data_IF_235473665848
#
_entry.id   IF_235473665848
#
_cell.length_a   1.000
_cell.length_b   1.000
_cell.length_c   1.000
_cell.angle_alpha   90.00
_cell.angle_beta   90.00
_cell.angle_gamma   90.00
#
_symmetry.space_group_name_H-M   'P 1'
#
loop_
_entity.id
_entity.type
_entity.pdbx_description
1 polymer ?
#
# COMPACT_ATOMS: atom_id res chain seq x y z
N UNK A 1 -38.05 13.25 79.26
CA UNK A 1 -37.87 14.54 79.93
C UNK A 1 -37.62 15.70 79.01
N UNK A 2 -38.45 16.30 79.54
CA UNK A 2 -38.82 17.91 79.44
C UNK A 2 -38.71 18.90 78.27
N UNK A 3 -39.33 19.28 77.63
CA UNK A 3 -40.67 20.51 77.74
C UNK A 3 -39.91 21.49 77.00
N UNK A 4 -40.25 21.78 75.87
CA UNK A 4 -41.54 23.28 75.58
C UNK A 4 -40.73 24.95 76.11
N UNK A 5 -40.70 25.54 75.30
CA UNK A 5 -41.51 26.94 74.92
C UNK A 5 -41.69 27.57 73.30
N UNK A 6 -43.22 28.10 73.28
CA UNK A 6 -43.77 28.43 71.96
C UNK A 6 -42.79 30.29 72.71
N UNK A 7 -42.76 30.85 71.89
CA UNK A 7 -43.73 32.22 72.33
C UNK A 7 -43.60 32.64 70.81
N UNK A 8 -45.08 33.70 70.39
CA UNK A 8 -45.70 33.62 69.05
C UNK A 8 -45.67 35.17 69.41
N UNK A 9 -45.72 35.90 68.21
CA UNK A 9 -45.85 37.61 67.99
C UNK A 9 -45.86 38.29 67.05
N UNK A 10 -46.93 38.69 66.51
CA UNK A 10 -48.07 39.79 66.03
C UNK A 10 -47.54 39.81 64.88
N UNK A 11 -48.53 39.99 63.72
CA UNK A 11 -48.90 40.66 62.73
C UNK A 11 -48.82 42.02 62.35
N UNK A 12 -48.05 42.81 61.58
CA UNK A 12 -48.40 44.42 61.43
C UNK A 12 -48.49 44.41 59.66
N UNK A 13 -49.70 44.02 59.22
CA UNK A 13 -50.10 44.12 57.83
C UNK A 13 -49.70 46.16 57.27
N UNK A 14 -49.28 46.52 56.58
CA UNK A 14 -49.39 47.88 55.49
C UNK A 14 -48.48 47.27 54.38
N UNK A 15 -48.48 48.29 53.33
CA UNK A 15 -49.66 48.69 52.63
C UNK A 15 -49.02 48.08 51.32
N UNK A 16 -50.36 48.07 50.00
CA UNK A 16 -50.22 48.27 49.12
C UNK A 16 -50.04 49.40 48.84
N UNK A 17 -48.83 49.83 47.41
CA UNK A 17 -48.85 50.45 46.59
C UNK A 17 -48.19 50.34 45.56
N UNK A 18 -48.62 49.81 44.07
CA UNK A 18 -47.94 49.52 42.91
C UNK A 18 -46.55 50.34 42.78
N UNK A 19 -46.19 49.42 41.67
CA UNK A 19 -44.87 49.65 40.85
C UNK A 19 -45.72 48.66 39.32
N UNK A 20 -46.38 49.02 38.39
CA UNK A 20 -46.91 48.77 37.28
C UNK A 20 -45.55 49.47 36.43
N UNK A 21 -45.01 49.04 35.84
CA UNK A 21 -44.20 49.39 34.42
C UNK A 21 -42.81 48.90 34.72
N UNK A 22 -42.11 48.08 34.12
CA UNK A 22 -42.14 47.66 32.65
C UNK A 22 -41.16 46.71 32.62
N UNK A 23 -42.35 45.59 31.74
CA UNK A 23 -41.82 44.34 30.89
C UNK A 23 -41.09 44.93 30.02
N UNK A 24 -39.82 45.55 29.62
CA UNK A 24 -39.03 45.48 28.63
C UNK A 24 -38.76 43.84 27.81
N UNK A 25 -39.76 44.05 27.23
CA UNK A 25 -39.14 42.89 25.80
C UNK A 25 -37.73 43.22 25.69
N UNK A 26 -36.67 42.05 26.37
CA UNK A 26 -35.60 41.89 26.04
C UNK A 26 -36.16 40.36 24.85
N UNK A 27 -36.06 41.35 23.65
CA UNK A 27 -36.27 40.41 21.89
C UNK A 27 -34.61 39.97 22.54
N UNK A 28 -34.53 38.78 22.67
CA UNK A 28 -33.64 37.85 22.57
C UNK A 28 -32.87 38.20 20.87
N UNK A 29 -32.57 38.65 20.27
CA UNK A 29 -31.77 39.02 18.87
C UNK A 29 -30.51 37.53 19.21
N UNK A 30 -30.95 36.58 18.56
CA UNK A 30 -30.08 35.24 19.04
C UNK A 30 -29.00 36.41 17.81
N UNK A 31 -27.89 36.61 18.47
CA UNK A 31 -26.85 36.72 17.27
C UNK A 31 -26.21 35.69 17.14
N UNK A 32 -26.47 35.08 16.01
CA UNK A 32 -25.56 34.10 15.24
C UNK A 32 -24.33 34.28 16.46
N UNK A 33 -24.38 32.45 16.47
CA UNK A 33 -23.06 32.24 17.24
C UNK A 33 -22.00 32.36 16.50
N UNK A 34 -21.14 33.71 16.47
CA UNK A 34 -20.26 34.13 15.75
C UNK A 34 -19.24 32.79 16.62
N UNK A 35 -18.78 31.38 15.61
CA UNK A 35 -18.01 30.57 16.19
C UNK A 35 -16.89 31.00 16.81
N UNK A 36 -16.07 31.15 17.97
CA UNK A 36 -14.87 31.73 18.28
C UNK A 36 -14.09 31.65 17.08
N UNK A 37 -13.20 32.10 16.85
CA UNK A 37 -11.93 31.69 15.45
C UNK A 37 -11.09 30.36 16.07
N UNK A 38 -11.50 29.70 15.81
CA UNK A 38 -10.66 28.42 15.90
C UNK A 38 -9.28 28.95 15.78
N UNK A 39 -8.15 28.74 16.80
CA UNK A 39 -7.28 29.34 16.95
C UNK A 39 -6.38 27.75 15.79
N UNK A 40 -4.89 28.20 15.86
CA UNK A 40 -4.35 27.85 14.93
C UNK A 40 -4.23 26.14 14.71
N UNK A 41 -4.72 25.46 14.21
CA UNK A 41 -4.51 23.93 14.49
C UNK A 41 -3.33 23.15 13.95
N UNK A 42 -2.62 22.71 14.92
CA UNK A 42 -1.16 21.58 14.34
C UNK A 42 -2.09 19.84 14.09
N UNK A 43 -1.79 19.51 12.68
CA UNK A 43 -1.67 17.93 12.66
C UNK A 43 -0.07 17.20 12.82
N UNK A 44 -0.28 16.41 13.31
CA UNK A 44 1.01 15.28 12.90
C UNK A 44 0.64 14.30 11.60
N UNK A 45 1.70 14.36 11.08
CA UNK A 45 1.50 13.45 9.86
C UNK A 45 3.08 12.40 9.78
N UNK A 46 2.46 11.02 9.87
CA UNK A 46 3.56 10.19 10.06
C UNK A 46 3.56 9.50 8.72
N UNK A 47 5.14 9.86 8.09
CA UNK A 47 5.16 9.41 6.59
C UNK A 47 6.36 8.01 6.69
N UNK A 48 6.51 7.08 5.93
CA UNK A 48 7.77 6.16 6.30
C UNK A 48 8.54 6.71 4.96
N UNK A 49 8.30 6.64 3.75
CA UNK A 49 9.41 6.89 2.64
C UNK A 49 9.80 8.10 1.75
N UNK A 50 8.92 9.34 1.91
CA UNK A 50 9.74 10.37 1.76
C UNK A 50 10.58 11.17 2.86
N UNK A 51 11.30 12.13 1.96
CA UNK A 51 12.27 12.50 2.67
C UNK A 51 11.16 13.85 3.36
N UNK A 52 11.52 14.13 4.21
CA UNK A 52 11.40 15.53 5.04
C UNK A 52 11.19 16.83 3.83
N UNK A 53 12.79 16.89 3.14
CA UNK A 53 12.29 18.25 3.12
C UNK A 53 11.84 17.76 1.68
N UNK A 54 11.27 16.80 1.09
CA UNK A 54 10.10 17.02 -0.06
C UNK A 54 8.47 17.11 0.13
N UNK A 55 8.51 16.65 1.66
CA UNK A 55 7.40 16.57 2.30
C UNK A 55 7.03 17.98 2.69
N UNK A 56 8.07 18.55 3.63
CA UNK A 56 8.22 20.16 3.72
C UNK A 56 7.68 21.36 2.44
N UNK A 57 8.14 21.06 1.30
CA UNK A 57 7.82 21.86 0.25
C UNK A 57 6.28 21.96 0.07
N UNK A 58 5.37 20.81 0.28
CA UNK A 58 4.07 20.29 -0.19
C UNK A 58 3.26 21.22 1.14
N UNK A 59 4.15 20.82 2.46
CA UNK A 59 3.44 21.70 3.15
C UNK A 59 3.53 22.54 3.62
N UNK A 60 4.56 23.58 3.22
CA UNK A 60 4.78 25.17 2.86
C UNK A 60 3.56 25.57 1.94
N UNK A 61 3.50 25.03 0.53
CA UNK A 61 2.57 25.38 -0.17
C UNK A 61 0.95 25.17 0.26
N UNK A 62 0.73 24.36 1.10
CA UNK A 62 -0.71 24.29 1.95
C UNK A 62 -0.93 25.13 2.69
N UNK A 63 0.35 25.31 3.32
CA UNK A 63 0.46 26.84 4.53
C UNK A 63 0.20 27.71 3.44
N UNK A 64 0.67 28.78 2.53
CA UNK A 64 0.06 29.73 1.87
C UNK A 64 -1.38 29.51 1.59
N UNK A 65 -2.21 28.61 1.31
CA UNK A 65 -3.71 28.86 1.19
C UNK A 65 -4.66 28.40 2.28
N UNK A 66 -4.06 27.82 3.61
CA UNK A 66 -4.67 27.13 4.90
C UNK A 66 -3.46 27.82 5.74
N UNK A 67 -3.92 29.04 6.14
CA UNK A 67 -2.58 29.53 7.21
C UNK A 67 -2.25 29.29 8.53
N UNK A 68 -3.82 28.88 8.94
CA UNK A 68 -4.16 28.50 10.51
C UNK A 68 -4.11 26.58 10.49
N UNK A 69 -3.34 26.36 9.62
CA UNK A 69 -3.70 25.07 9.64
C UNK A 69 -1.90 24.82 9.27
N UNK A 70 -1.30 24.14 10.61
CA UNK A 70 0.24 23.80 10.72
C UNK A 70 0.45 22.34 10.67
N UNK A 71 1.01 21.72 10.28
CA UNK A 71 1.63 20.03 9.64
C UNK A 71 2.59 20.02 10.04
N UNK A 72 3.09 18.77 11.25
CA UNK A 72 4.25 18.56 11.47
C UNK A 72 4.27 17.10 10.67
N UNK A 73 5.37 17.02 9.92
CA UNK A 73 5.76 15.82 9.33
C UNK A 73 6.72 15.01 10.22
N UNK A 74 6.81 13.86 10.12
CA UNK A 74 7.76 12.99 10.97
C UNK A 74 7.63 11.95 10.11
N UNK A 75 9.16 11.65 9.57
CA UNK A 75 9.39 10.26 9.02
C UNK A 75 9.72 9.37 9.88
N UNK A 76 9.11 8.07 9.79
CA UNK A 76 9.04 6.99 10.73
C UNK A 76 10.18 5.63 9.82
N UNK A 77 10.05 4.77 10.62
CA UNK A 77 11.54 3.84 10.38
C UNK A 77 10.34 2.54 10.00
N UNK A 78 9.79 2.16 8.99
CA UNK A 78 9.48 0.86 8.33
C UNK A 78 9.13 -0.09 9.67
N UNK A 79 10.20 -0.69 10.41
CA UNK A 79 10.13 -1.86 10.85
C UNK A 79 9.89 -1.42 12.43
N UNK A 80 8.70 -1.82 13.21
CA UNK A 80 7.74 -1.91 13.65
C UNK A 80 6.98 -0.62 13.96
N UNK A 81 6.46 -0.37 12.93
CA UNK A 81 6.33 0.83 12.20
C UNK A 81 4.99 1.04 12.72
N UNK A 82 3.77 -0.44 12.50
CA UNK A 82 2.45 -0.85 12.46
C UNK A 82 1.90 -0.77 13.87
N UNK A 83 2.72 -1.74 14.47
CA UNK A 83 2.43 -2.15 15.99
C UNK A 83 2.37 -0.66 16.84
N UNK A 84 3.70 0.41 16.44
CA UNK A 84 4.18 1.63 16.91
C UNK A 84 2.55 2.50 16.80
N UNK A 85 2.18 1.96 15.92
CA UNK A 85 0.71 3.21 15.46
C UNK A 85 -0.66 2.54 15.66
N UNK A 86 -0.47 1.28 16.28
CA UNK A 86 -1.61 1.31 16.75
C UNK A 86 -1.92 1.75 17.92
N UNK A 87 -0.74 1.49 19.11
CA UNK A 87 -0.34 1.34 20.47
C UNK A 87 -0.56 2.77 20.74
N UNK A 88 -0.05 4.17 19.41
CA UNK A 88 0.06 5.24 19.92
C UNK A 88 -1.18 5.96 19.82
N UNK A 89 -1.72 4.90 18.38
CA UNK A 89 -3.64 5.50 18.04
C UNK A 89 -4.29 5.32 19.51
N UNK A 90 -4.13 3.91 20.20
CA UNK A 90 -5.09 3.75 21.28
C UNK A 90 -4.85 4.71 22.60
N UNK A 91 -3.48 4.91 22.86
CA UNK A 91 -3.30 5.73 23.88
C UNK A 91 -3.22 7.20 23.95
N UNK A 92 -4.01 7.80 22.32
CA UNK A 92 -4.58 8.91 22.43
C UNK A 92 -3.44 10.14 21.93
N UNK A 93 -2.08 9.65 21.64
CA UNK A 93 -0.69 10.04 21.12
C UNK A 93 -0.19 9.85 20.06
N UNK A 94 -1.31 9.14 18.95
CA UNK A 94 -0.62 9.01 17.84
C UNK A 94 -1.28 10.05 16.80
N UNK A 95 -0.16 9.68 15.76
CA UNK A 95 -0.95 10.94 14.67
C UNK A 95 -2.25 10.79 14.20
N UNK A 96 -2.46 12.48 13.31
CA UNK A 96 -3.40 13.01 12.93
C UNK A 96 -3.75 12.32 10.96
N UNK A 97 -2.42 11.99 10.88
CA UNK A 97 -2.76 11.11 8.95
C UNK A 97 -1.37 10.15 9.49
N UNK A 98 -1.35 9.20 8.93
CA UNK A 98 -0.19 8.44 9.19
C UNK A 98 -0.77 7.22 7.17
N UNK A 99 0.83 7.30 7.70
CA UNK A 99 0.99 6.22 5.90
C UNK A 99 0.81 4.61 6.07
N UNK A 100 0.18 4.03 5.73
CA UNK A 100 -0.13 2.76 5.46
C UNK A 100 -0.29 1.76 3.98
N UNK A 101 -0.05 0.74 4.26
CA UNK A 101 -0.23 -0.40 3.04
C UNK A 101 -1.45 -0.69 2.65
N UNK A 102 -2.01 -0.74 1.73
CA UNK A 102 -2.91 -0.95 0.91
C UNK A 102 -3.25 -2.87 1.26
N UNK A 103 -2.60 -3.57 1.80
CA UNK A 103 -3.14 -4.43 2.31
C UNK A 103 -3.38 -4.71 4.45
N UNK A 104 -3.04 -3.65 4.62
CA UNK A 104 -2.91 -3.36 5.76
C UNK A 104 -4.13 -3.28 6.82
N UNK A 105 -5.32 -2.54 5.62
CA UNK A 105 -6.52 -1.99 6.24
C UNK A 105 -7.50 -3.15 6.87
N UNK A 106 -7.29 -4.60 6.66
CA UNK A 106 -7.93 -5.06 7.98
C UNK A 106 -7.83 -4.78 9.44
N UNK A 107 -6.37 -5.06 9.03
CA UNK A 107 -5.39 -4.87 10.66
C UNK A 107 -5.90 -3.46 11.29
N UNK A 108 -6.12 -2.35 10.62
CA UNK A 108 -6.23 -1.15 10.86
C UNK A 108 -8.05 -0.23 10.91
N UNK A 109 -8.92 -1.27 11.28
CA UNK A 109 -10.09 -0.69 10.86
C UNK A 109 -10.41 -0.20 11.33
N UNK A 110 -9.79 -0.40 12.72
CA UNK A 110 -10.69 0.45 14.21
C UNK A 110 -9.46 1.92 14.21
N UNK A 111 -8.59 1.89 13.49
CA UNK A 111 -7.92 3.22 13.50
C UNK A 111 -8.00 3.90 12.12
N UNK A 112 -8.52 3.63 11.22
CA UNK A 112 -9.06 4.18 10.37
C UNK A 112 -10.32 5.05 10.26
N UNK A 113 -10.40 6.30 9.89
CA UNK A 113 -11.53 7.70 10.32
C UNK A 113 -12.22 7.05 8.66
N UNK A 114 -13.20 6.73 8.20
CA UNK A 114 -13.68 7.30 7.24
C UNK A 114 -13.94 8.22 6.64
N UNK A 115 -13.46 8.59 5.19
CA UNK A 115 -13.58 9.67 4.35
C UNK A 115 -15.11 10.28 4.17
N UNK A 116 -15.13 11.68 4.76
CA UNK A 116 -16.66 12.08 4.43
C UNK A 116 -16.72 12.29 3.05
N UNK A 117 -17.86 12.12 2.58
CA UNK A 117 -18.75 12.86 0.80
C UNK A 117 -18.65 14.25 0.65
N UNK A 118 -18.37 15.24 1.67
CA UNK A 118 -17.82 16.15 1.57
C UNK A 118 -16.72 16.53 1.03
N UNK A 119 -15.72 15.69 1.43
CA UNK A 119 -14.08 15.33 0.89
C UNK A 119 -13.94 15.20 -0.88
N UNK A 120 -14.73 13.90 -0.80
CA UNK A 120 -14.58 13.80 -2.11
C UNK A 120 -15.88 12.72 -2.15
N UNK A 121 -16.63 12.32 -3.27
CA UNK A 121 -17.72 11.47 -3.49
C UNK A 121 -17.45 10.09 -3.59
N UNK A 122 -17.99 9.13 -3.73
CA UNK A 122 -17.48 7.52 -3.99
C UNK A 122 -17.57 7.79 -5.88
N UNK A 123 -18.03 8.26 -6.42
CA UNK A 123 -18.04 8.21 -8.19
C UNK A 123 -16.72 9.21 -8.24
N UNK A 124 -16.47 10.26 -7.56
CA UNK A 124 -15.56 10.61 -7.96
C UNK A 124 -13.89 10.19 -7.85
N UNK A 125 -13.98 9.37 -6.35
CA UNK A 125 -12.62 8.40 -6.21
C UNK A 125 -12.29 7.69 -7.15
N UNK A 126 -13.55 6.90 -7.56
CA UNK A 126 -13.52 5.52 -8.44
C UNK A 126 -13.34 5.98 -9.70
N UNK A 127 -13.57 7.41 -10.31
CA UNK A 127 -13.12 8.12 -11.87
C UNK A 127 -11.87 8.64 -11.35
N UNK A 128 -11.09 8.74 -10.34
CA UNK A 128 -9.44 9.51 -10.45
C UNK A 128 -8.53 8.65 -10.14
N UNK A 129 -9.17 7.21 -9.48
CA UNK A 129 -7.93 6.14 -8.77
C UNK A 129 -8.29 5.28 -9.62
N UNK A 130 -6.96 4.59 -9.98
CA UNK A 130 -7.07 2.81 -10.24
C UNK A 130 -8.14 1.91 -9.74
N UNK A 131 -8.65 1.43 -10.44
CA UNK A 131 -9.54 0.81 -9.88
C UNK A 131 -9.71 0.12 -8.07
N UNK A 132 -7.92 -0.68 -8.51
CA UNK A 132 -7.96 -1.58 -6.94
C UNK A 132 -7.47 -0.34 -5.85
N UNK A 133 -7.63 1.20 -5.85
CA UNK A 133 -7.45 1.84 -4.80
C UNK A 133 -8.99 1.92 -4.12
N UNK A 134 -10.05 1.64 -4.54
CA UNK A 134 -11.20 1.16 -4.20
C UNK A 134 -12.08 0.29 -3.80
N UNK A 135 -10.91 -0.78 -4.30
CA UNK A 135 -11.12 -2.58 -3.73
C UNK A 135 -10.92 -2.28 -2.24
N UNK A 136 -8.88 -1.81 -2.15
CA UNK A 136 -8.49 -2.15 -1.08
C UNK A 136 -8.20 -1.20 0.13
N UNK A 137 -8.70 -0.30 -0.19
CA UNK A 137 -8.83 1.00 0.79
C UNK A 137 -10.48 1.77 1.54
N UNK A 138 -11.14 0.46 1.13
CA UNK A 138 -12.64 0.36 1.49
C UNK A 138 -12.55 -0.18 3.06
N UNK A 139 -13.50 -0.01 3.98
CA UNK A 139 -14.48 -0.32 4.81
C UNK A 139 -15.76 -0.56 5.41
N UNK A 140 -16.15 -1.63 4.80
CA UNK A 140 -17.83 -1.39 5.36
C UNK A 140 -18.29 -0.65 3.90
N UNK A 141 -17.62 -0.67 3.36
CA UNK A 141 -18.45 0.67 2.01
C UNK A 141 -17.79 2.02 1.99
N UNK A 142 -17.27 2.28 2.88
CA UNK A 142 -16.36 3.67 3.33
C UNK A 142 -14.76 3.48 3.13
N UNK A 143 -14.43 5.06 2.19
CA UNK A 143 -13.59 4.94 2.06
C UNK A 143 -12.32 5.31 2.88
N UNK A 144 -11.42 4.75 3.59
CA UNK A 144 -10.68 4.78 4.62
C UNK A 144 -9.26 5.58 4.18
N UNK A 145 -8.96 5.78 2.91
CA UNK A 145 -7.61 6.76 2.86
C UNK A 145 -7.23 6.98 1.06
N UNK A 146 -6.16 8.03 0.66
CA UNK A 146 -6.04 7.97 -0.85
C UNK A 146 -4.12 7.52 -0.72
N UNK A 147 -4.28 6.74 -2.24
CA UNK A 147 -3.35 6.27 -2.08
C UNK A 147 -2.01 7.34 -2.69
N UNK A 148 -0.84 7.22 -1.98
CA UNK A 148 0.10 8.37 -2.48
C UNK A 148 0.47 7.70 -3.74
N UNK A 149 0.86 6.46 -4.08
CA UNK A 149 1.50 6.47 -5.50
C UNK A 149 0.87 4.97 -5.68
N UNK A 150 1.06 4.36 -6.99
CA UNK A 150 0.72 3.07 -7.41
C UNK A 150 2.17 2.28 -7.54
N UNK A 151 2.13 1.19 -7.13
CA UNK A 151 3.00 0.21 -7.51
C UNK A 151 2.66 -1.10 -7.34
N UNK A 152 3.45 -2.34 -8.44
CA UNK A 152 3.31 -3.35 -8.25
C UNK A 152 4.35 -4.28 -8.94
N UNK A 153 4.01 -5.43 -9.60
CA UNK A 153 5.16 -6.13 -9.72
C UNK A 153 5.33 -5.39 -12.05
N UNK A 154 6.98 -5.68 -11.97
CA UNK A 154 6.74 -5.55 -13.30
C UNK A 154 7.86 -6.69 -13.59
N UNK A 155 8.08 -6.75 -15.18
CA UNK A 155 9.09 -7.68 -15.85
C UNK A 155 10.23 -7.11 -16.10
N UNK A 156 11.33 -7.05 -14.76
CA UNK A 156 12.64 -6.22 -15.38
C UNK A 156 13.64 -7.21 -16.34
N UNK A 157 14.39 -7.05 -17.41
CA UNK A 157 15.14 -7.57 -18.37
C UNK A 157 15.90 -6.88 -18.54
N UNK A 158 17.22 -7.91 -19.02
CA UNK A 158 18.61 -7.14 -18.76
C UNK A 158 18.85 -7.44 -20.34
N UNK A 159 19.14 -6.54 -21.16
CA UNK A 159 19.07 -5.46 -22.43
C UNK A 159 20.36 -6.48 -22.55
N UNK A 160 21.53 -6.40 -22.25
CA UNK A 160 22.95 -7.36 -23.07
C UNK A 160 22.39 -8.51 -22.97
N UNK A 161 22.18 -8.64 -22.11
CA UNK A 161 21.61 -10.95 -22.64
C UNK A 161 20.56 -11.17 -23.13
N UNK A 162 19.67 -10.69 -23.27
CA UNK A 162 18.39 -10.41 -24.41
C UNK A 162 19.15 -10.43 -25.74
N UNK A 163 20.28 -8.83 -25.79
CA UNK A 163 20.67 -9.02 -27.20
C UNK A 163 21.78 -9.88 -27.56
N UNK A 164 22.19 -10.53 -26.96
CA UNK A 164 23.56 -11.30 -26.93
C UNK A 164 22.28 -12.87 -27.10
N UNK A 165 21.44 -13.11 -26.70
CA UNK A 165 20.55 -14.38 -27.11
C UNK A 165 19.73 -14.17 -28.26
N UNK A 166 19.75 -12.94 -29.47
CA UNK A 166 18.59 -12.05 -30.27
C UNK A 166 17.23 -12.16 -29.99
N UNK A 167 17.24 -12.10 -29.07
CA UNK A 167 15.87 -11.55 -27.90
C UNK A 167 15.31 -10.14 -28.51
N UNK A 168 14.46 -9.86 -29.04
CA UNK A 168 14.35 -8.20 -29.72
C UNK A 168 13.04 -7.83 -28.69
N UNK A 169 12.47 -8.46 -27.82
CA UNK A 169 11.34 -7.56 -27.06
C UNK A 169 11.33 -8.57 -25.72
N UNK A 170 10.77 -8.70 -24.60
CA UNK A 170 10.31 -9.02 -23.69
C UNK A 170 8.79 -9.83 -23.83
N UNK A 171 8.90 -11.08 -23.19
CA UNK A 171 7.51 -11.95 -23.21
C UNK A 171 6.27 -11.44 -23.01
N UNK A 172 5.52 -11.67 -23.74
CA UNK A 172 4.22 -11.14 -23.07
C UNK A 172 2.99 -12.04 -22.95
N UNK A 173 3.53 -13.54 -22.58
CA UNK A 173 2.84 -14.40 -22.26
C UNK A 173 3.70 -15.49 -21.23
N UNK A 174 2.89 -16.17 -20.69
CA UNK A 174 3.78 -17.09 -19.63
C UNK A 174 4.57 -17.94 -20.94
N UNK A 175 3.70 -18.63 -21.74
CA UNK A 175 4.14 -19.51 -22.83
C UNK A 175 5.92 -18.87 -23.55
N UNK A 176 5.61 -17.52 -23.75
CA UNK A 176 7.15 -17.06 -24.40
C UNK A 176 8.18 -16.63 -23.31
N UNK A 177 7.44 -16.49 -21.75
CA UNK A 177 8.93 -16.13 -20.72
C UNK A 177 9.18 -17.73 -20.35
N UNK A 178 8.41 -18.85 -20.93
CA UNK A 178 8.99 -19.91 -20.06
C UNK A 178 9.94 -20.11 -21.09
N UNK A 179 9.70 -19.98 -22.79
CA UNK A 179 10.81 -20.21 -24.17
C UNK A 179 11.76 -19.83 -23.40
N UNK A 180 11.50 -18.31 -23.53
CA UNK A 180 12.78 -17.07 -23.26
C UNK A 180 13.46 -17.63 -22.18
N UNK A 181 13.41 -17.63 -20.86
CA UNK A 181 14.27 -18.46 -19.85
C UNK A 181 14.84 -19.32 -19.80
N UNK A 182 14.27 -20.22 -20.94
CA UNK A 182 14.82 -22.03 -20.79
C UNK A 182 16.43 -21.37 -22.17
N UNK A 183 15.85 -20.42 -22.77
CA UNK A 183 16.59 -19.87 -24.25
C UNK A 183 18.36 -19.19 -23.30
N UNK A 184 17.76 -18.33 -22.24
CA UNK A 184 18.48 -17.45 -21.63
C UNK A 184 19.10 -17.93 -20.30
N UNK A 185 19.02 -19.19 -20.15
CA UNK A 185 19.94 -19.82 -19.44
C UNK A 185 20.89 -20.41 -19.65
N UNK A 186 22.53 -20.13 -18.97
CA UNK A 186 23.89 -20.80 -19.55
C UNK A 186 23.81 -21.25 -18.38
N UNK A 187 24.76 -22.70 -18.71
CA UNK A 187 24.97 -23.73 -17.69
C UNK A 187 26.49 -23.91 -18.30
N UNK A 188 27.61 -23.97 -16.83
CA UNK A 188 28.76 -24.71 -17.57
C UNK A 188 28.62 -26.41 -17.14
N UNK A 189 29.70 -26.87 -18.01
CA UNK A 189 29.45 -28.34 -17.83
C UNK A 189 29.34 -29.51 -17.04
N UNK A 190 28.86 -28.58 -15.75
CA UNK A 190 29.00 -29.60 -14.81
C UNK A 190 27.54 -29.13 -14.61
N UNK A 191 26.62 -28.18 -15.06
CA UNK A 191 25.47 -28.27 -15.29
C UNK A 191 24.47 -27.23 -14.21
N UNK A 192 25.91 -25.98 -13.38
CA UNK A 192 25.80 -25.17 -12.53
C UNK A 192 25.17 -24.01 -13.16
N UNK A 193 24.49 -23.35 -12.91
CA UNK A 193 23.54 -21.94 -13.80
C UNK A 193 24.79 -20.64 -13.69
N UNK A 194 25.22 -20.38 -14.73
CA UNK A 194 26.42 -19.14 -14.82
C UNK A 194 25.44 -18.10 -14.86
N UNK A 195 24.54 -18.12 -16.10
CA UNK A 195 23.11 -17.14 -16.60
C UNK A 195 21.94 -17.82 -15.97
N UNK A 196 21.01 -17.01 -14.94
CA UNK A 196 20.02 -17.52 -14.65
C UNK A 196 19.02 -16.75 -15.49
N UNK A 197 18.03 -17.78 -16.77
CA UNK A 197 17.11 -16.79 -17.28
C UNK A 197 16.29 -16.27 -17.03
N UNK A 198 15.53 -16.93 -15.70
CA UNK A 198 14.43 -16.06 -14.94
C UNK A 198 14.81 -16.54 -13.47
N UNK A 199 14.84 -15.21 -12.53
CA UNK A 199 14.74 -15.98 -10.72
C UNK A 199 13.32 -15.78 -10.61
N UNK A 200 12.85 -17.18 -10.76
CA UNK A 200 11.94 -17.53 -10.19
C UNK A 200 11.65 -18.94 -9.65
N UNK A 201 10.93 -19.76 -8.50
CA UNK A 201 10.29 -20.83 -8.29
C UNK A 201 11.02 -21.23 -6.99
N UNK A 202 11.47 -20.24 -6.20
CA UNK A 202 12.16 -20.69 -5.03
C UNK A 202 11.82 -19.71 -4.28
N UNK A 203 11.03 -20.06 -3.21
CA UNK A 203 10.98 -19.29 -1.95
C UNK A 203 11.97 -18.10 -0.92
N UNK A 204 13.17 -19.18 -0.85
CA UNK A 204 14.23 -18.69 0.14
C UNK A 204 15.25 -17.95 -0.27
N UNK A 205 15.38 -17.50 -2.36
CA UNK A 205 15.87 -16.65 -2.68
C UNK A 205 15.74 -15.32 -4.18
N UNK A 206 14.49 -15.72 -3.93
CA UNK A 206 13.71 -15.19 -5.20
C UNK A 206 12.91 -13.46 -4.21
N UNK A 207 13.40 -12.59 -4.20
CA UNK A 207 13.21 -11.23 -2.88
C UNK A 207 11.34 -10.97 -2.54
N UNK A 208 10.49 -11.83 -3.81
CA UNK A 208 9.31 -11.10 -4.35
C UNK A 208 8.33 -12.14 -4.40
N UNK A 209 8.82 -13.48 -4.07
CA UNK A 209 8.10 -14.62 -4.84
C UNK A 209 6.56 -14.82 -4.21
N UNK A 210 6.46 -14.19 -2.99
CA UNK A 210 4.76 -14.14 -2.45
C UNK A 210 4.15 -13.01 -3.70
N UNK A 211 4.04 -12.01 -3.84
CA UNK A 211 4.16 -11.16 -4.90
C UNK A 211 3.63 -11.80 -6.22
N UNK A 212 4.82 -12.68 -6.76
CA UNK A 212 4.68 -13.10 -8.15
C UNK A 212 3.94 -14.75 -8.13
N UNK A 213 3.74 -15.19 -6.78
CA UNK A 213 2.74 -16.54 -7.16
C UNK A 213 1.54 -16.02 -6.66
N UNK A 214 1.17 -14.79 -5.45
CA UNK A 214 -0.26 -14.24 -5.55
C UNK A 214 -0.47 -13.96 -6.83
N UNK A 215 0.05 -13.73 -7.79
CA UNK A 215 -0.10 -13.15 -9.19
C UNK A 215 -0.37 -14.08 -10.22
N UNK A 216 0.17 -14.59 -10.02
CA UNK A 216 -0.44 -16.17 -10.67
C UNK A 216 -1.57 -16.54 -10.41
N UNK A 217 -1.34 -16.72 -9.01
CA UNK A 217 -2.97 -17.61 -8.86
C UNK A 217 -3.53 -16.48 -9.12
N UNK A 218 -3.97 -15.54 -8.60
CA UNK A 218 -4.79 -14.85 -10.08
C UNK A 218 -4.80 -15.00 -10.94
N UNK A 219 -4.24 -14.49 -12.02
CA UNK A 219 -4.42 -14.94 -12.94
C UNK A 219 -5.19 -16.28 -13.59
N UNK A 220 -4.52 -17.61 -12.80
CA UNK A 220 -5.20 -18.40 -13.37
C UNK A 220 -6.60 -18.73 -12.55
N UNK A 221 -7.30 -17.88 -12.68
CA UNK A 221 -8.35 -17.51 -11.43
C UNK A 221 -8.23 -18.29 -10.22
N UNK A 222 -7.30 -18.38 -9.58
CA UNK A 222 -7.47 -19.01 -7.92
C UNK A 222 -7.68 -17.85 -7.06
N UNK A 223 -7.93 -18.20 -6.09
CA UNK A 223 -7.87 -17.70 -4.65
C UNK A 223 -7.00 -17.45 -3.65
N UNK A 224 -5.97 -16.27 -3.65
CA UNK A 224 -5.15 -16.54 -2.64
C UNK A 224 -5.09 -16.22 -1.05
N UNK A 225 -6.57 -16.13 -0.71
CA UNK A 225 -7.10 -15.93 0.59
C UNK A 225 -7.53 -16.73 0.94
N UNK A 226 -7.94 -18.11 -0.38
CA UNK A 226 -8.27 -19.19 -0.16
C UNK A 226 -7.65 -20.75 -0.80
N UNK A 227 -6.40 -20.70 -0.92
CA UNK A 227 -5.85 -21.29 -2.37
C UNK A 227 -6.03 -23.40 -2.78
N UNK A 228 -7.22 -23.34 -2.37
CA UNK A 228 -7.33 -25.00 -2.23
C UNK A 228 -8.00 -25.77 -3.25
N UNK A 229 -8.09 -24.59 -4.45
CA UNK A 229 -8.42 -24.52 -5.55
C UNK A 229 -7.77 -25.63 -6.53
N UNK A 230 -7.89 -25.66 -7.62
CA UNK A 230 -7.11 -26.41 -8.54
C UNK A 230 -5.89 -25.34 -8.95
N UNK A 231 -6.96 -24.07 -9.42
CA UNK A 231 -6.09 -23.30 -10.08
C UNK A 231 -5.12 -22.69 -9.47
N UNK A 232 -4.74 -21.99 -8.00
CA UNK A 232 -3.89 -22.16 -6.92
C UNK A 232 -2.66 -23.35 -7.26
N UNK A 233 -3.60 -24.44 -7.14
CA UNK A 233 -2.31 -25.60 -6.86
C UNK A 233 -1.30 -25.83 -8.40
N UNK A 234 -2.10 -25.59 -9.42
CA UNK A 234 -1.21 -25.59 -11.09
C UNK A 234 -0.47 -24.15 -10.88
N UNK A 235 -0.70 -23.08 -10.56
CA UNK A 235 0.02 -21.98 -10.17
C UNK A 235 1.30 -22.06 -9.55
N UNK A 236 0.89 -22.89 -8.20
CA UNK A 236 2.41 -23.26 -7.44
C UNK A 236 3.42 -23.99 -8.31
N UNK A 237 2.33 -25.06 -9.16
CA UNK A 237 3.14 -26.20 -9.95
C UNK A 237 3.89 -25.32 -10.87
N UNK A 238 3.53 -24.66 -11.29
CA UNK A 238 4.09 -23.87 -12.53
C UNK A 238 5.43 -23.07 -11.81
N UNK A 239 4.89 -22.19 -10.99
CA UNK A 239 5.92 -21.49 -9.99
C UNK A 239 7.37 -22.36 -9.88
N UNK A 240 7.45 -23.64 -9.10
CA UNK A 240 8.42 -24.27 -8.57
C UNK A 240 8.69 -25.19 -9.84
N UNK A 241 8.03 -25.13 -11.01
CA UNK A 241 8.75 -26.07 -11.97
C UNK A 241 10.30 -25.31 -12.60
N UNK A 242 10.20 -24.14 -12.26
CA UNK A 242 11.64 -23.54 -13.07
C UNK A 242 12.49 -23.41 -12.05
N UNK A 243 12.67 -24.21 -10.79
CA UNK A 243 13.87 -24.37 -10.61
C UNK A 243 13.82 -26.21 -10.46
N UNK A 244 13.22 -27.19 -10.86
CA UNK A 244 13.27 -28.51 -10.98
C UNK A 244 13.67 -29.15 -12.11
N UNK A 245 14.19 -29.85 -12.03
CA UNK A 245 14.68 -30.83 -13.21
C UNK A 245 15.96 -30.50 -14.23
N UNK A 246 16.43 -31.06 -15.25
CA UNK A 246 17.55 -30.61 -15.89
C UNK A 246 17.24 -29.16 -16.78
N UNK A 247 16.35 -28.96 -17.09
CA UNK A 247 15.54 -27.29 -17.51
C UNK A 247 15.63 -26.22 -16.91
N UNK A 248 15.83 -26.97 -14.81
CA UNK A 248 15.74 -25.72 -14.19
C UNK A 248 16.93 -24.11 -14.47
N UNK A 249 16.04 -22.73 -14.69
CA UNK A 249 16.45 -21.67 -15.38
C UNK A 249 16.84 -21.20 -13.91
N UNK A 250 16.27 -21.76 -12.97
CA UNK A 250 16.74 -20.69 -10.94
C UNK A 250 17.67 -21.38 -10.45
N UNK A 251 18.04 -22.01 -9.07
CA UNK A 251 18.65 -22.35 -8.34
C UNK A 251 19.17 -22.01 -7.51
N UNK A 252 18.75 -22.39 -5.93
CA UNK A 252 18.40 -21.61 -4.65
C UNK A 252 20.49 -21.83 -4.37
N UNK A 253 20.92 -21.96 -5.09
CA UNK A 253 22.87 -21.49 -4.80
C UNK A 253 23.01 -20.50 -5.13
N UNK A 254 21.97 -19.51 -6.01
CA UNK A 254 21.64 -18.55 -6.59
C UNK A 254 21.98 -17.51 -5.20
N UNK A 255 22.36 -16.34 -5.33
CA UNK A 255 22.57 -15.18 -4.43
C UNK A 255 20.71 -14.86 -4.56
N UNK A 256 20.16 -13.80 -3.76
CA UNK A 256 19.03 -13.27 -3.75
C UNK A 256 18.56 -12.53 -4.92
N UNK A 257 17.75 -12.71 -5.59
CA UNK A 257 17.14 -11.99 -6.80
C UNK A 257 17.22 -10.61 -7.39
N UNK A 258 17.32 -10.00 -6.68
CA UNK A 258 17.65 -8.42 -6.68
C UNK A 258 19.68 -8.29 -6.89
N UNK A 259 19.87 -8.96 -6.01
CA UNK A 259 21.04 -8.87 -5.79
C UNK A 259 22.43 -9.50 -6.76
N UNK A 260 21.10 -10.77 -7.65
CA UNK A 260 22.01 -11.79 -8.78
C UNK A 260 21.19 -10.65 -10.12
N UNK A 261 20.08 -10.50 -10.22
CA UNK A 261 20.04 -9.16 -11.39
C UNK A 261 20.84 -8.17 -11.39
N UNK A 262 21.47 -7.26 -10.42
CA UNK A 262 22.21 -6.10 -10.25
C UNK A 262 23.31 -6.52 -10.65
N UNK A 263 23.65 -7.53 -10.48
CA UNK A 263 25.52 -7.86 -11.01
C UNK A 263 25.03 -8.37 -12.48
N UNK A 264 24.06 -8.41 -12.81
CA UNK A 264 23.94 -9.06 -14.51
C UNK A 264 23.81 -10.71 -14.78
N UNK A 265 23.53 -11.63 -13.69
CA UNK A 265 23.67 -13.20 -13.64
C UNK A 265 22.52 -12.99 -14.21
N UNK A 266 21.23 -12.53 -14.09
CA UNK A 266 19.96 -12.92 -14.80
C UNK A 266 19.52 -11.94 -15.76
N UNK A 267 18.71 -12.86 -16.48
CA UNK A 267 17.58 -12.32 -17.49
C UNK A 267 16.86 -11.33 -17.59
N UNK A 268 15.71 -12.31 -16.67
CA UNK A 268 14.00 -12.00 -16.19
C UNK A 268 14.17 -11.83 -14.77
N UNK A 269 13.64 -10.68 -14.17
CA UNK A 269 13.68 -10.86 -12.69
C UNK A 269 12.27 -9.96 -12.33
N UNK A 270 11.46 -10.36 -11.37
CA UNK A 270 10.02 -9.63 -11.35
C UNK A 270 10.47 -8.77 -9.78
N UNK A 271 10.03 -7.55 -9.99
CA UNK A 271 9.87 -6.93 -8.61
C UNK A 271 9.19 -5.01 -8.91
N UNK A 272 8.76 -4.56 -7.85
CA UNK A 272 8.22 -3.36 -7.95
C UNK A 272 9.15 -2.37 -8.32
N UNK A 273 8.90 -1.10 -8.77
CA UNK A 273 9.17 0.25 -9.19
C UNK A 273 10.63 0.65 -8.50
N UNK A 274 10.32 0.42 -7.12
CA UNK A 274 11.45 0.86 -6.38
C UNK A 274 12.61 0.11 -6.52
N UNK A 275 12.71 -1.18 -6.70
CA UNK A 275 13.56 -1.90 -7.34
C UNK A 275 14.83 -1.34 -8.23
N UNK A 276 14.07 -0.85 -9.22
CA UNK A 276 14.68 -0.24 -10.22
C UNK A 276 15.92 0.73 -9.40
N UNK A 277 15.24 2.00 -8.87
CA UNK A 277 16.72 2.55 -7.55
C UNK A 277 17.55 1.40 -7.27
N UNK A 278 17.48 0.14 -6.66
CA UNK A 278 17.96 -0.21 -5.66
C UNK A 278 19.24 -0.69 -6.56
N UNK A 279 18.92 -1.34 -7.82
CA UNK A 279 19.59 -2.21 -9.10
C UNK A 279 20.34 -0.96 -10.01
N UNK A 280 19.82 0.02 -9.94
CA UNK A 280 20.65 1.37 -10.78
C UNK A 280 21.84 1.69 -8.96
N UNK A 281 21.37 1.95 -8.13
CA UNK A 281 22.40 2.26 -7.20
C UNK A 281 23.71 1.16 -6.94
N UNK A 282 23.25 -0.01 -7.08
CA UNK A 282 24.22 -0.99 -6.90
C UNK A 282 25.00 -1.69 -8.50
N UNK A 283 24.35 -0.82 -9.32
CA UNK A 283 25.50 -1.22 -10.36
C UNK A 283 24.83 0.03 -11.62
N UNK A 284 25.43 0.89 -11.66
CA UNK A 284 25.19 1.70 -12.69
C UNK A 284 24.99 1.75 -14.10
N UNK A 285 25.94 0.67 -14.36
CA UNK A 285 26.59 0.31 -15.60
C UNK A 285 25.52 -0.54 -16.57
N UNK A 286 24.56 -1.48 -15.44
CA UNK A 286 23.45 -2.63 -15.84
C UNK A 286 22.88 -1.75 -17.13
N UNK A 287 22.51 -2.42 -18.06
CA UNK A 287 21.25 -1.81 -19.03
C UNK A 287 19.88 -2.57 -18.80
N UNK A 288 18.78 -1.99 -18.12
CA UNK A 288 17.78 -3.27 -18.31
C UNK A 288 16.69 -2.26 -18.51
N UNK A 289 15.59 -2.46 -18.74
CA UNK A 289 14.15 -2.03 -18.54
C UNK A 289 13.25 -2.90 -18.04
N UNK A 290 12.00 -2.07 -17.47
CA UNK A 290 10.41 -2.77 -17.24
C UNK A 290 9.55 -3.32 -18.29
N UNK A 291 9.31 -4.47 -18.33
CA UNK A 291 7.80 -4.62 -19.33
C UNK A 291 7.00 -4.81 -18.73
N UNK A 292 5.46 -4.97 -18.82
CA UNK A 292 4.62 -5.63 -18.19
C UNK A 292 4.47 -6.96 -18.22
N UNK A 293 3.64 -6.95 -17.46
CA UNK A 293 3.88 -8.26 -16.76
C UNK A 293 3.13 -9.28 -18.33
N UNK A 294 3.88 -10.61 -18.33
CA UNK A 294 3.38 -11.82 -18.69
C UNK A 294 1.81 -12.19 -18.35
N UNK A 295 0.78 -12.39 -19.64
CA UNK A 295 -0.67 -12.99 -19.33
C UNK A 295 -0.79 -13.91 -19.55
N UNK A 296 -1.68 -14.70 -19.30
CA UNK A 296 -2.52 -16.17 -19.56
C UNK A 296 -3.59 -15.52 -20.76
N UNK A 297 -3.43 -16.14 -21.09
CA UNK A 297 -4.95 -16.00 -22.52
C UNK A 297 -6.12 -15.70 -22.13
N UNK A 298 -6.75 -14.89 -21.98
CA UNK A 298 -8.24 -14.59 -21.50
C UNK A 298 -8.09 -12.96 -20.72
N UNK A 299 -8.26 -12.91 -19.36
CA UNK A 299 -8.69 -11.54 -18.38
C UNK A 299 -6.95 -11.04 -18.18
N UNK A 300 -6.66 -10.02 -18.36
CA UNK A 300 -5.51 -9.24 -17.77
C UNK A 300 -6.05 -8.96 -16.18
N UNK A 301 -4.98 -9.48 -15.76
CA UNK A 301 -4.83 -9.54 -14.81
C UNK A 301 -3.05 -9.21 -13.89
N UNK A 302 -3.01 -8.49 -13.30
CA UNK A 302 -1.63 -7.69 -12.89
C UNK A 302 -1.27 -7.42 -11.25
N UNK A 303 -0.61 -7.31 -10.84
CA UNK A 303 -0.13 -7.23 -9.25
C UNK A 303 -0.36 -5.60 -8.85
N UNK A 304 -0.77 -5.51 -7.65
CA UNK A 304 -0.60 -4.29 -7.05
C UNK A 304 -0.03 -4.57 -5.89
N UNK A 305 0.72 -3.47 -4.99
CA UNK A 305 1.60 -3.50 -3.77
C UNK A 305 1.38 -1.92 -3.41
N UNK A 306 0.75 -0.82 -2.95
CA UNK A 306 1.20 0.19 -2.55
C UNK A 306 1.01 0.90 -1.35
N UNK A 307 1.06 2.24 -1.35
CA UNK A 307 0.79 2.82 0.49
C UNK A 307 -0.07 3.89 -0.19
N UNK A 308 -0.72 3.83 1.20
CA UNK A 308 -1.80 5.25 1.11
C UNK A 308 -2.00 6.15 2.61
N UNK A 309 -2.29 6.85 2.28
CA UNK A 309 -2.41 8.14 3.41
C UNK A 309 -3.81 7.73 4.15
N UNK A 310 -4.20 7.36 5.44
CA UNK A 310 -5.45 7.37 5.98
C UNK A 310 -5.20 8.60 7.26
N UNK A 311 -6.30 8.71 7.63
CA UNK A 311 -6.82 9.65 9.04
C UNK A 311 -6.91 8.94 10.29
N UNK A 312 -6.20 9.33 11.41
CA UNK A 312 -6.43 8.36 12.49
C UNK A 312 -8.33 8.58 13.17
N UNK A 313 -9.19 7.51 13.05
CA UNK A 313 -10.31 7.56 14.08
C UNK A 313 -10.08 8.36 15.39
N UNK A 314 -9.06 8.67 15.98
CA UNK A 314 -8.85 9.21 17.31
C UNK A 314 -8.49 10.96 17.13
N UNK A 315 -8.04 11.42 15.54
CA UNK A 315 -8.18 12.69 15.07
C UNK A 315 -9.51 13.62 16.04
N UNK A 316 -9.19 14.46 16.54
CA UNK A 316 -9.75 15.45 17.00
C UNK A 316 -9.68 16.78 16.02
N UNK A 317 -8.75 16.60 15.18
CA UNK A 317 -8.62 17.71 13.50
C UNK A 317 -9.34 16.81 12.19
N UNK A 318 -10.19 16.20 12.55
CA UNK A 318 -10.55 15.06 11.25
C UNK A 318 -10.82 15.71 10.38
N UNK A 319 -11.74 17.53 10.06
CA UNK A 319 -11.60 18.08 8.87
C UNK A 319 -10.16 18.48 8.05
N UNK A 320 -9.59 19.33 9.15
CA UNK A 320 -8.04 19.41 8.59
C UNK A 320 -7.97 18.61 7.75
N UNK A 321 -7.47 17.18 8.73
CA UNK A 321 -6.61 16.54 8.54
C UNK A 321 -7.15 15.42 7.10
N UNK A 322 -8.42 15.84 6.71
CA UNK A 322 -9.18 15.20 5.18
C UNK A 322 -8.49 16.34 4.37
N UNK A 323 -8.96 16.97 4.65
CA UNK A 323 -8.61 18.36 3.96
C UNK A 323 -6.92 18.38 3.41
N UNK A 324 -5.99 18.13 4.17
CA UNK A 324 -4.79 18.01 3.79
C UNK A 324 -4.52 16.48 2.95
N UNK A 325 -5.04 15.53 3.29
CA UNK A 325 -5.16 14.59 2.78
C UNK A 325 -5.65 14.46 1.39
N UNK A 326 -6.22 15.13 1.11
CA UNK A 326 -7.41 15.41 -0.12
C UNK A 326 -6.14 16.32 -0.94
N UNK A 327 -5.84 17.35 -0.60
CA UNK A 327 -4.55 18.33 -1.22
C UNK A 327 -3.79 17.48 -1.79
N UNK A 328 -3.26 16.51 -0.56
CA UNK A 328 -1.87 15.40 -1.70
C UNK A 328 -1.98 14.49 -2.91
N UNK A 329 -3.41 14.52 -2.58
CA UNK A 329 -4.03 13.48 -3.42
C UNK A 329 -4.40 14.52 -5.25
N UNK A 330 -4.23 15.91 -4.97
CA UNK A 330 -4.37 16.48 -5.95
C UNK A 330 -3.59 16.47 -7.43
N UNK A 331 -3.56 16.62 -8.47
CA UNK A 331 -2.73 16.75 -9.80
C UNK A 331 -1.78 17.14 -9.63
N UNK A 332 -1.80 18.34 -9.13
CA UNK A 332 -0.65 19.39 -9.12
C UNK A 332 0.15 18.68 -8.08
N UNK A 333 0.17 18.58 -7.13
CA UNK A 333 0.58 17.71 -5.57
C UNK A 333 1.63 16.95 -6.02
N UNK A 334 0.46 15.86 -6.47
CA UNK A 334 0.95 14.37 -6.85
C UNK A 334 2.44 14.78 -8.16
N UNK A 335 2.13 15.32 -9.17
CA UNK A 335 3.12 16.28 -10.50
C UNK A 335 4.20 16.38 -9.69
N UNK A 336 4.22 17.55 -8.03
CA UNK A 336 5.26 18.29 -7.55
C UNK A 336 5.99 17.31 -6.79
N UNK A 337 4.79 16.30 -5.99
CA UNK A 337 5.97 15.55 -5.13
C UNK A 337 6.79 14.54 -6.29
N UNK A 338 6.65 13.81 -7.51
CA UNK A 338 7.03 13.56 -8.34
C UNK A 338 8.51 14.27 -8.23
N UNK A 339 8.74 15.41 -9.22
CA UNK A 339 9.29 16.57 -9.13
C UNK A 339 10.30 16.50 -8.04
N UNK A 340 9.88 16.56 -6.41
CA UNK A 340 10.87 16.99 -5.50
C UNK A 340 11.13 15.38 -5.02
N UNK A 341 10.71 13.85 -5.20
CA UNK A 341 11.30 13.09 -5.17
C UNK A 341 12.83 12.52 -5.70
N UNK A 342 12.36 13.00 -6.79
CA UNK A 342 13.62 13.00 -8.20
C UNK A 342 14.66 13.80 -7.37
N UNK A 343 14.78 14.85 -6.38
CA UNK A 343 16.13 15.51 -6.11
C UNK A 343 16.36 15.11 -4.95
N UNK A 344 15.91 13.90 -4.60
CA UNK A 344 16.80 13.58 -3.70
C UNK A 344 18.02 11.95 -4.01
N UNK A 345 18.85 12.43 -3.08
CA UNK A 345 20.45 11.54 -3.50
C UNK A 345 19.63 9.98 -4.22
N UNK A 346 20.05 9.61 -5.22
CA UNK A 346 19.95 7.73 -5.63
C UNK A 346 18.39 7.31 -6.19
N UNK A 347 17.65 8.91 -6.19
CA UNK A 347 16.47 8.64 -7.22
C UNK A 347 16.81 9.29 -8.16
N UNK A 348 15.94 8.42 -9.30
CA UNK A 348 15.54 9.10 -10.81
C UNK A 348 14.33 9.10 -11.24
N UNK A 349 13.56 8.36 -10.23
CA UNK A 349 11.93 8.84 -10.77
C UNK A 349 11.35 8.78 -9.36
N UNK A 350 10.11 9.37 -9.12
CA UNK A 350 9.50 9.48 -8.12
C UNK A 350 8.60 8.40 -8.39
N UNK A 351 7.67 8.30 -6.93
CA UNK A 351 5.93 7.01 -7.17
C UNK A 351 5.47 7.38 -8.53
N UNK A 352 5.03 6.33 -8.97
CA UNK A 352 4.32 5.93 -10.20
C UNK A 352 2.82 6.90 -9.60
N UNK A 353 2.08 7.37 -10.75
CA UNK A 353 0.95 8.35 -10.33
C UNK A 353 -0.42 7.12 -9.94
N UNK A 354 -0.90 7.54 -8.75
CA UNK A 354 -2.40 6.56 -8.32
C UNK A 354 -3.53 7.30 -9.16
N UNK A 355 -3.60 8.03 -10.24
CA UNK A 355 -4.43 8.79 -10.27
C UNK A 355 -4.62 8.43 -11.85
N UNK A 356 -5.76 7.98 -12.82
CA UNK A 356 -5.73 7.51 -14.01
C UNK A 356 -5.41 8.46 -15.21
N UNK A 357 -5.75 9.52 -15.07
CA UNK A 357 -5.75 10.75 -16.10
C UNK A 357 -4.07 11.28 -16.25
N UNK A 358 -3.35 10.68 -15.09
CA UNK A 358 -1.88 11.45 -15.16
C UNK A 358 -0.81 9.69 -15.45
N UNK A 359 -2.04 8.85 -16.14
CA UNK A 359 -0.93 7.87 -16.53
C UNK A 359 -0.15 7.99 -17.69
N UNK A 360 -0.41 8.98 -18.40
CA UNK A 360 -0.05 9.04 -19.81
C UNK A 360 1.32 10.04 -19.66
N UNK A 361 1.70 10.44 -18.30
CA UNK A 361 2.91 11.24 -18.28
C UNK A 361 3.64 10.61 -17.99
N UNK A 362 3.63 8.87 -17.70
CA UNK A 362 4.99 8.32 -17.09
C UNK A 362 4.59 7.13 -18.10
N UNK A 363 4.25 6.88 -19.07
CA UNK A 363 3.40 5.90 -20.33
C UNK A 363 4.57 5.41 -20.88
N UNK A 364 5.64 6.32 -21.57
CA UNK A 364 6.76 6.40 -22.34
C UNK A 364 8.27 6.01 -21.69
N UNK A 365 8.18 6.23 -20.01
CA UNK A 365 9.28 6.04 -19.33
C UNK A 365 9.81 4.21 -19.29
N UNK A 366 10.88 4.19 -19.79
CA UNK A 366 11.34 2.59 -19.93
C UNK A 366 11.67 1.89 -18.75
N UNK A 367 11.27 2.45 -17.74
CA UNK A 367 11.03 1.66 -15.90
C UNK A 367 9.38 1.76 -15.90
N UNK A 368 8.88 2.98 -15.21
CA UNK A 368 8.02 3.40 -14.68
C UNK A 368 6.62 3.04 -15.75
N UNK A 369 7.22 3.00 -17.00
CA UNK A 369 5.90 3.26 -18.17
C UNK A 369 4.89 1.59 -18.14
N UNK A 370 5.80 0.76 -17.75
CA UNK A 370 5.33 -0.83 -17.48
C UNK A 370 4.28 -0.33 -16.36
N UNK A 371 4.30 0.03 -15.14
CA UNK A 371 3.70 -0.01 -13.95
C UNK A 371 2.41 0.69 -13.85
N UNK A 372 2.42 1.70 -14.96
CA UNK A 372 1.25 2.24 -15.37
C UNK A 372 0.42 1.82 -16.00
N UNK A 373 1.06 1.28 -17.36
CA UNK A 373 0.31 0.33 -17.92
C UNK A 373 -0.86 -0.60 -17.51
N UNK A 374 -0.43 -1.22 -16.65
CA UNK A 374 -0.60 -2.54 -16.11
C UNK A 374 -1.35 -2.18 -14.80
N UNK A 375 -1.46 -0.67 -14.00
CA UNK A 375 -2.54 -0.33 -13.13
C UNK A 375 -4.34 -0.78 -13.22
N UNK A 376 -4.08 -0.02 -14.64
CA UNK A 376 -5.89 -0.05 -14.84
C UNK A 376 -6.42 -2.50 -14.20
N UNK A 377 -5.17 -3.10 -14.67
CA UNK A 377 -5.92 -4.58 -14.36
C UNK A 377 -5.42 -5.25 -12.92
N UNK A 378 -4.82 -4.35 -12.52
CA UNK A 378 -4.40 -4.91 -10.81
C UNK A 378 -5.32 -5.53 -9.71
N UNK A 379 -4.57 -6.31 -9.63
CA UNK A 379 -5.46 -7.39 -8.10
C UNK A 379 -4.51 -7.35 -7.11
N UNK A 380 -5.27 -7.37 -5.87
CA UNK A 380 -3.62 -7.53 -4.49
C UNK A 380 -4.61 -8.57 -3.61
N UNK A 381 -3.63 -9.18 -2.94
CA UNK A 381 -3.88 -9.64 -1.74
C UNK A 381 -3.18 -9.62 -0.62
N UNK A 382 -3.47 -10.22 0.35
CA UNK A 382 -2.71 -10.21 2.18
C UNK A 382 -1.29 -11.31 1.68
N UNK A 383 -0.42 -10.84 1.00
CA UNK A 383 0.67 -11.80 1.02
C UNK A 383 1.60 -10.59 -0.49
N UNK A 384 1.34 -9.16 -0.34
CA UNK A 384 2.53 -8.03 -0.11
C UNK A 384 3.73 -8.16 0.41
N UNK A 385 5.33 -8.64 -0.43
CA UNK A 385 5.87 -8.37 0.39
C UNK A 385 6.78 -7.49 0.95
N UNK A 386 7.85 -7.67 1.90
CA UNK A 386 8.69 -6.52 2.35
C UNK A 386 7.43 -4.95 2.97
N UNK A 387 6.50 -4.84 3.45
CA UNK A 387 5.37 -4.19 4.07
C UNK A 387 6.31 -3.99 5.29
N UNK A 388 7.04 -5.40 6.37
CA UNK A 388 7.40 -5.00 7.67
C UNK A 388 6.08 -5.16 9.01
N UNK A 389 5.38 -5.65 8.70
CA UNK A 389 3.88 -5.46 9.30
C UNK A 389 3.73 -6.22 10.81
N UNK A 390 4.33 -7.45 10.40
CA UNK A 390 4.43 -8.58 11.25
C UNK A 390 3.30 -9.01 11.78
N UNK A 391 2.48 -9.23 10.65
CA UNK A 391 1.05 -9.46 10.56
C UNK A 391 0.33 -10.11 10.03
N UNK A 392 -0.66 -9.57 8.99
CA UNK A 392 -1.51 -10.20 8.22
C UNK A 392 -0.31 -10.59 7.55
N UNK A 393 0.15 -10.04 6.32
CA UNK A 393 0.79 -10.20 5.10
C UNK A 393 2.34 -11.58 5.56
N UNK A 394 2.96 -11.04 6.55
CA UNK A 394 4.16 -11.91 7.27
C UNK A 394 3.74 -13.42 7.78
N UNK A 395 2.69 -12.82 8.10
CA UNK A 395 1.90 -14.68 8.34
C UNK A 395 1.55 -15.01 6.95
N UNK A 396 0.66 -14.76 6.30
CA UNK A 396 0.37 -15.47 5.13
C UNK A 396 1.04 -15.92 4.02
N UNK A 397 2.43 -15.31 4.08
CA UNK A 397 3.60 -15.25 3.86
C UNK A 397 4.50 -16.24 3.64
N UNK A 398 4.65 -16.32 5.18
CA UNK A 398 5.26 -17.54 5.71
C UNK A 398 4.29 -19.30 5.07
N UNK A 399 3.13 -18.97 5.76
CA UNK A 399 2.29 -19.91 5.26
C UNK A 399 2.54 -20.11 3.57
N UNK A 400 2.85 -19.41 2.45
CA UNK A 400 2.89 -20.14 1.22
C UNK A 400 4.51 -20.07 1.03
N UNK A 401 5.69 -19.53 1.98
CA UNK A 401 6.67 -20.02 1.92
C UNK A 401 7.14 -21.75 2.18
N UNK A 402 6.06 -22.30 2.76
CA UNK A 402 6.05 -23.57 3.97
C UNK A 402 5.50 -24.30 2.13
N UNK A 403 4.57 -24.07 2.36
CA UNK A 403 3.77 -24.77 1.03
C UNK A 403 4.84 -24.78 -0.65
N UNK A 404 5.59 -23.56 -0.42
CA UNK A 404 6.52 -23.98 -1.91
C UNK A 404 7.48 -24.52 -1.64
N UNK A 405 8.43 -24.99 -0.58
CA UNK A 405 9.30 -25.58 -0.19
C UNK A 405 8.94 -27.08 0.43
N UNK A 406 7.38 -27.40 0.43
CA UNK A 406 7.01 -28.90 0.73
C UNK A 406 7.03 -29.19 -1.07
N UNK A 407 6.34 -28.06 -1.90
CA UNK A 407 6.71 -28.73 -2.96
C UNK A 407 7.63 -28.60 -3.51
N UNK A 408 8.92 -28.14 -3.45
CA UNK A 408 10.14 -28.26 -3.61
C UNK A 408 10.60 -29.22 -3.23
N UNK A 409 10.27 -29.63 -2.01
CA UNK A 409 10.34 -31.49 -1.23
C UNK A 409 10.28 -32.61 -1.96
N UNK A 410 9.43 -32.14 -3.20
CA UNK A 410 8.71 -33.40 -3.64
C UNK A 410 7.33 -33.77 -3.03
N UNK A 411 6.40 -32.66 -2.62
CA UNK A 411 5.45 -32.75 -2.18
C UNK A 411 4.49 -32.63 -3.41
N UNK A 412 3.19 -32.82 -3.25
CA UNK A 412 2.21 -32.36 -4.28
C UNK A 412 1.61 -30.67 -3.66
N UNK A 413 1.11 -30.01 -5.10
CA UNK A 413 1.03 -28.58 -4.62
C UNK A 413 -0.27 -28.44 -4.13
N UNK A 414 -1.33 -29.70 -4.01
CA UNK A 414 -2.78 -29.59 -3.78
C UNK A 414 -2.65 -29.70 -2.37
N UNK A 415 -1.78 -30.65 -2.05
CA UNK A 415 -1.89 -30.88 -0.46
C UNK A 415 -0.88 -30.20 0.20
N UNK A 416 -0.45 -29.15 -0.07
CA UNK A 416 0.95 -28.52 0.57
C UNK A 416 -0.12 -26.58 0.52
N UNK A 417 -1.23 -26.83 -0.04
CA UNK A 417 -2.35 -25.28 -0.13
C UNK A 417 -3.26 -25.86 0.39
N UNK A 418 -3.44 -27.21 0.87
CA UNK A 418 -4.55 -27.40 2.02
C UNK A 418 -4.00 -26.99 3.09
N UNK A 419 -2.97 -27.64 3.86
CA UNK A 419 -2.45 -26.69 4.62
C UNK A 419 -2.18 -25.55 4.78
N UNK A 420 -1.72 -24.80 3.50
CA UNK A 420 -1.71 -23.36 3.53
C UNK A 420 -3.12 -22.56 4.09
N UNK A 421 -3.70 -23.49 2.94
CA UNK A 421 -5.31 -22.86 3.06
C UNK A 421 -6.15 -22.49 4.79
N UNK A 422 -5.65 -23.83 5.28
CA UNK A 422 -6.16 -23.82 6.93
C UNK A 422 -5.40 -23.03 7.51
N UNK A 423 -3.68 -22.15 7.20
CA UNK A 423 -3.42 -21.46 8.16
C UNK A 423 -3.82 -19.97 8.17
N UNK A 424 -4.27 -20.22 6.59
CA UNK A 424 -4.16 -18.46 6.12
C UNK A 424 -6.17 -18.41 6.46
N UNK A 425 -6.80 -19.26 6.65
CA UNK A 425 -8.12 -18.91 7.20
C UNK A 425 -7.89 -18.41 8.93
N UNK A 426 -7.35 -19.09 9.31
CA UNK A 426 -7.10 -18.89 10.87
C UNK A 426 -6.18 -17.10 11.16
N UNK A 427 -5.13 -17.21 9.87
CA UNK A 427 -4.58 -15.47 9.80
C UNK A 427 -5.63 -14.55 9.83
N UNK A 428 -6.89 -15.10 8.90
CA UNK A 428 -7.68 -13.80 8.19
C UNK A 428 -8.29 -13.74 8.94
N UNK A 429 -8.64 -14.83 9.85
CA UNK A 429 -9.99 -14.65 11.33
C UNK A 429 -9.28 -13.72 12.53
N UNK A 430 -8.38 -13.55 12.96
CA UNK A 430 -7.53 -13.76 13.74
C UNK A 430 -7.44 -12.00 13.57
N UNK A 431 -7.30 -11.69 12.49
CA UNK A 431 -6.85 -10.15 11.77
C UNK A 431 -8.60 -9.45 11.35
N UNK A 432 -9.85 -10.04 11.39
CA UNK A 432 -10.69 -9.91 11.10
C UNK A 432 -11.08 -9.68 9.66
N UNK A 433 -9.97 -10.02 8.88
CA UNK A 433 -10.19 -10.29 7.72
C UNK A 433 -11.34 -11.17 6.74
N UNK A 434 -11.86 -11.13 5.14
CA UNK A 434 -12.30 -11.88 4.87
C UNK A 434 -11.80 -12.57 3.99
#
# INVERSE_FOLDING_TARGET
>A
MLQIAMKTGKIKLFSIVGILLTSVLLSACSVPFLSKPQGPVTLEYWGLWESPNTIDTIINDYKKINPNVNISYKKRTPQQYRESLENQIAQGSGPDIFTFHNTWVPMLKEELDPMPASVMSKTDYKNSFYPIAMQDLTIENEIVGFPQGYDGLGLFYNEDIFKAAGITKPPVSWTEFTQDAAKLTVKDESGNIRTAGAALGAASNVDNFSDILGLMILQNGGNPKNPKDKQSADALDYFTSFTKGQNRVWDETMPASTLAFSGGSVAMYFGPSWRAIDIKNANPLLKFKVAPLPQLAGAKVTWATYWANGISANSTHKKEAWDFAKYMATDEVLIKLYAESVKSPGRFFGNPYPKVNLASKLASDPIIGAFVQDAPFAGSAPMASRTLDNGLNDQIIKAYEDATNEVLAQSNATGALETASASIAQILAEFGAK
#
